data_IF_659246474782
#
_entry.id   IF_659246474782
#
_cell.length_a   1.000
_cell.length_b   1.000
_cell.length_c   1.000
_cell.angle_alpha   90.00
_cell.angle_beta   90.00
_cell.angle_gamma   90.00
#
_symmetry.space_group_name_H-M   'P 1'
#
loop_
_entity.id
_entity.type
_entity.pdbx_description
1 polymer ?
#
# COMPACT_ATOMS: atom_id res chain seq x y z
N UNK A 1 -7.87 14.48 1.49
CA UNK A 1 -6.40 14.02 2.05
C UNK A 1 -6.36 14.46 3.90
N UNK A 2 -6.36 13.41 4.32
CA UNK A 2 -6.42 14.03 6.22
C UNK A 2 -5.60 14.85 6.18
N UNK A 3 -5.79 16.07 6.86
CA UNK A 3 -4.67 17.32 7.63
C UNK A 3 -4.15 15.84 9.20
N UNK A 4 -3.20 16.56 9.06
CA UNK A 4 -2.04 16.52 10.46
C UNK A 4 -2.53 17.00 11.73
N UNK A 5 -3.92 16.45 12.31
CA UNK A 5 -4.40 17.52 13.35
C UNK A 5 -3.37 17.37 14.89
N UNK A 6 -3.07 16.33 14.79
CA UNK A 6 -2.86 15.38 15.97
C UNK A 6 -1.25 15.97 16.86
N UNK A 7 -0.41 15.69 15.63
CA UNK A 7 0.42 16.28 15.30
C UNK A 7 1.09 18.13 15.32
N UNK A 8 0.08 18.31 14.48
CA UNK A 8 -0.29 20.36 14.22
C UNK A 8 -0.44 20.80 15.80
N UNK A 9 -0.54 19.90 16.85
CA UNK A 9 -0.77 20.65 18.31
C UNK A 9 0.54 20.60 18.70
N UNK A 10 1.89 19.87 18.12
CA UNK A 10 3.17 20.33 18.67
C UNK A 10 3.79 22.05 18.15
N UNK A 11 2.74 21.82 17.43
CA UNK A 11 3.36 23.51 16.31
C UNK A 11 3.76 24.89 17.49
N UNK A 12 3.79 24.55 18.80
CA UNK A 12 4.19 25.66 19.48
C UNK A 12 5.20 25.44 20.20
N UNK A 13 6.09 24.61 19.80
CA UNK A 13 7.33 24.00 20.59
C UNK A 13 8.33 24.18 20.06
N UNK A 14 9.45 23.75 21.15
CA UNK A 14 11.04 22.98 20.87
C UNK A 14 10.48 21.93 20.14
N UNK A 15 11.65 21.03 19.50
CA UNK A 15 12.13 19.95 19.01
C UNK A 15 11.28 18.75 20.19
N UNK A 16 10.43 18.10 19.84
CA UNK A 16 9.93 16.82 20.66
C UNK A 16 10.36 15.68 20.13
N UNK A 17 10.64 15.12 21.54
CA UNK A 17 11.30 13.85 21.22
C UNK A 17 9.78 12.79 20.75
N UNK A 18 10.32 12.07 20.05
CA UNK A 18 9.12 10.66 19.63
C UNK A 18 8.67 10.23 20.16
N UNK A 19 9.70 9.68 21.49
CA UNK A 19 9.32 9.09 22.38
C UNK A 19 8.49 9.65 23.18
N UNK A 20 8.13 10.94 23.05
CA UNK A 20 7.14 11.60 24.32
C UNK A 20 5.80 12.36 23.44
N UNK A 21 5.42 11.71 22.40
CA UNK A 21 4.58 11.63 21.80
C UNK A 21 3.38 10.72 22.09
N UNK A 22 2.13 11.52 22.80
CA UNK A 22 1.27 10.60 22.72
C UNK A 22 0.79 10.00 21.91
N UNK A 23 -0.38 8.72 22.09
CA UNK A 23 -0.87 7.53 21.30
C UNK A 23 -1.88 8.02 20.38
N UNK A 24 -1.99 9.07 20.64
CA UNK A 24 -2.69 9.65 18.96
C UNK A 24 -2.30 10.45 17.91
N UNK A 25 -1.01 10.89 18.54
CA UNK A 25 0.15 11.53 17.47
C UNK A 25 1.03 10.69 17.30
N UNK A 26 1.47 9.28 17.84
CA UNK A 26 1.95 8.14 16.99
C UNK A 26 1.39 7.78 16.33
N UNK A 27 -0.07 7.09 16.48
CA UNK A 27 -1.13 6.89 15.59
C UNK A 27 -1.13 7.31 14.27
N UNK A 28 -1.18 8.88 14.53
CA UNK A 28 -1.06 9.74 13.26
C UNK A 28 0.60 9.61 12.28
N UNK A 29 1.14 9.83 13.15
CA UNK A 29 2.68 9.48 12.10
C UNK A 29 2.90 8.33 11.92
N UNK A 30 2.67 7.50 12.34
CA UNK A 30 2.27 5.91 11.71
C UNK A 30 1.81 5.76 10.47
N UNK A 31 0.69 6.16 10.63
CA UNK A 31 -0.15 6.33 9.50
C UNK A 31 0.15 7.55 8.35
N UNK A 32 0.76 7.92 8.62
CA UNK A 32 1.50 8.92 7.56
C UNK A 32 2.24 8.51 7.11
N UNK A 33 3.78 7.67 7.75
CA UNK A 33 4.53 7.02 7.16
C UNK A 33 4.30 6.15 6.76
N UNK A 34 3.65 5.11 7.02
CA UNK A 34 2.91 4.03 6.60
C UNK A 34 2.32 3.97 4.86
N UNK A 35 1.34 5.68 5.05
CA UNK A 35 0.54 5.62 3.57
C UNK A 35 1.47 6.12 2.49
N UNK A 36 3.03 6.89 3.13
CA UNK A 36 4.26 7.45 2.32
C UNK A 36 5.11 6.19 2.13
N UNK A 37 4.82 4.92 2.12
CA UNK A 37 5.28 3.35 2.15
C UNK A 37 7.00 3.79 3.12
N UNK A 38 6.92 4.21 4.34
CA UNK A 38 7.79 4.16 5.16
C UNK A 38 7.28 3.04 5.80
N UNK A 39 8.14 1.85 6.49
CA UNK A 39 7.68 0.69 7.16
C UNK A 39 7.97 1.17 8.47
N UNK A 40 6.97 1.81 9.08
CA UNK A 40 6.80 2.35 10.49
C UNK A 40 5.69 1.17 11.80
N UNK A 41 6.12 0.02 11.14
CA UNK A 41 5.31 -0.90 11.80
C UNK A 41 3.91 -1.35 11.84
N UNK A 42 3.00 -1.32 13.03
CA UNK A 42 1.72 -1.56 12.99
C UNK A 42 1.73 -0.16 13.67
N UNK A 43 0.16 0.27 13.03
CA UNK A 43 -0.63 1.45 13.65
C UNK A 43 -1.21 1.39 15.00
N UNK A 44 -0.30 1.34 15.75
CA UNK A 44 -0.80 1.08 17.64
C UNK A 44 -0.62 1.95 18.38
N UNK A 45 0.22 3.04 17.82
CA UNK A 45 0.30 4.52 18.82
C UNK A 45 1.58 4.21 19.61
N UNK A 46 2.18 3.25 19.44
CA UNK A 46 3.49 2.67 20.40
C UNK A 46 4.83 3.34 19.58
N UNK A 47 5.87 3.47 20.65
CA UNK A 47 6.79 4.05 19.88
C UNK A 47 7.69 2.70 19.80
N UNK A 48 8.51 3.04 18.91
CA UNK A 48 9.52 1.60 18.67
C UNK A 48 10.15 1.81 17.42
N UNK A 49 11.28 0.77 17.35
CA UNK A 49 12.33 0.72 16.43
C UNK A 49 11.52 0.84 15.09
N UNK A 50 10.39 0.67 14.17
CA UNK A 50 10.10 0.57 13.57
C UNK A 50 9.63 1.95 13.10
N UNK A 51 8.85 2.49 13.94
CA UNK A 51 8.40 3.84 13.98
C UNK A 51 9.79 4.40 13.75
N UNK A 52 11.03 4.48 14.64
CA UNK A 52 11.62 5.42 14.58
C UNK A 52 12.65 5.40 13.52
N UNK A 53 12.94 4.38 12.85
CA UNK A 53 13.55 3.75 11.23
C UNK A 53 12.71 4.69 10.13
N UNK A 54 12.06 4.78 10.33
CA UNK A 54 10.52 4.80 9.09
C UNK A 54 11.15 6.72 9.14
N UNK A 55 11.04 7.29 10.23
CA UNK A 55 11.01 8.81 10.92
C UNK A 55 12.23 8.93 10.28
N UNK A 56 13.10 8.42 10.31
CA UNK A 56 14.47 8.78 10.09
C UNK A 56 14.82 8.42 8.41
N UNK A 57 14.46 7.33 8.11
CA UNK A 57 14.60 7.77 6.37
C UNK A 57 13.66 8.26 5.56
N UNK A 58 12.55 8.92 6.34
CA UNK A 58 11.47 9.76 5.57
C UNK A 58 12.24 11.22 5.81
N UNK A 59 12.98 11.64 7.06
CA UNK A 59 13.63 12.77 7.03
C UNK A 59 14.96 12.97 6.28
N UNK A 60 15.73 11.48 5.93
CA UNK A 60 16.72 11.60 4.96
C UNK A 60 16.36 12.05 3.70
N UNK A 61 14.95 11.18 3.04
CA UNK A 61 14.95 11.69 1.60
C UNK A 61 14.24 12.76 1.43
N UNK A 62 13.99 13.57 2.13
CA UNK A 62 13.29 14.84 2.36
C UNK A 62 14.37 15.97 2.72
N UNK A 63 15.84 15.06 2.62
CA UNK A 63 16.96 15.95 2.82
C UNK A 63 17.01 16.93 4.07
N UNK A 64 16.47 16.51 5.55
CA UNK A 64 16.59 17.15 6.70
C UNK A 64 17.79 16.59 7.36
N UNK A 65 18.37 17.36 7.77
CA UNK A 65 19.67 16.93 9.25
C UNK A 65 18.95 15.88 10.04
N UNK A 66 19.57 15.18 10.60
CA UNK A 66 19.15 13.78 11.17
C UNK A 66 19.77 14.27 12.37
N UNK A 67 19.57 15.25 13.40
CA UNK A 67 20.63 15.54 14.41
C UNK A 67 19.67 14.55 15.82
N UNK A 68 18.43 14.11 15.85
CA UNK A 68 17.58 13.65 16.73
C UNK A 68 16.52 13.20 16.24
N UNK A 69 16.21 12.25 17.26
CA UNK A 69 14.69 11.41 16.79
C UNK A 69 13.37 12.47 17.29
N UNK A 70 13.74 13.69 16.89
CA UNK A 70 12.57 14.66 17.27
C UNK A 70 11.95 15.22 15.83
N UNK A 71 10.55 15.34 16.06
CA UNK A 71 9.78 16.05 15.38
C UNK A 71 9.41 17.35 15.72
N UNK A 72 8.95 18.73 14.62
CA UNK A 72 9.10 19.80 14.86
C UNK A 72 7.73 20.52 13.71
N UNK A 73 7.96 21.58 13.83
CA UNK A 73 6.67 22.59 13.15
C UNK A 73 7.54 22.16 11.59
N UNK A 74 8.74 22.29 11.05
CA UNK A 74 9.38 22.55 9.72
C UNK A 74 8.91 20.85 9.35
N UNK A 75 9.40 19.68 10.20
CA UNK A 75 9.39 18.48 9.27
C UNK A 75 7.88 18.11 9.64
N UNK A 76 6.89 18.46 10.86
CA UNK A 76 5.33 18.42 10.27
C UNK A 76 4.81 18.89 8.83
N UNK A 77 5.75 19.56 8.41
CA UNK A 77 5.08 20.63 7.42
C UNK A 77 5.28 20.18 5.71
N UNK A 78 6.67 19.15 6.15
CA UNK A 78 7.08 18.28 5.29
C UNK A 78 6.58 16.90 5.28
N UNK A 79 6.19 16.80 6.41
CA UNK A 79 5.45 15.67 6.29
C UNK A 79 3.98 16.03 5.50
N UNK A 80 3.60 17.33 5.66
CA UNK A 80 2.05 16.92 5.09
C UNK A 80 1.98 17.25 3.63
N UNK A 81 2.70 18.16 3.19
CA UNK A 81 3.36 18.01 1.83
C UNK A 81 3.45 17.12 1.40
N UNK A 82 4.59 16.15 1.41
CA UNK A 82 4.54 14.59 1.04
C UNK A 82 3.13 14.03 0.90
N UNK A 83 2.35 13.95 2.05
CA UNK A 83 1.09 13.30 2.47
C UNK A 83 0.37 14.13 0.83
N UNK A 84 0.31 15.45 1.01
CA UNK A 84 -0.41 16.31 0.04
C UNK A 84 -0.18 16.08 -1.89
N UNK A 85 1.51 16.03 -1.77
CA UNK A 85 1.65 15.93 -2.84
C UNK A 85 1.56 13.98 -3.84
N UNK A 86 1.57 13.36 -2.65
CA UNK A 86 0.89 11.99 -3.12
C UNK A 86 -0.74 11.81 -3.05
N UNK A 87 -1.42 12.68 -2.74
CA UNK A 87 -3.31 12.68 -3.29
C UNK A 87 -3.53 13.52 -4.19
N UNK A 88 -2.28 14.20 -5.02
CA UNK A 88 -2.25 15.22 -5.75
C UNK A 88 -2.90 14.45 -7.41
N UNK A 89 -3.24 13.27 -7.34
CA UNK A 89 -3.92 12.67 -8.62
C UNK A 89 -5.25 12.65 -8.66
N UNK A 90 -6.13 13.27 -9.04
CA UNK A 90 -7.27 13.24 -9.13
C UNK A 90 -7.82 13.43 -11.01
N UNK A 91 -7.66 12.16 -11.43
CA UNK A 91 -8.06 12.03 -12.85
C UNK A 91 -7.69 10.33 -13.26
N UNK A 92 -7.41 9.15 -12.51
CA UNK A 92 -7.22 7.79 -13.11
C UNK A 92 -8.10 7.07 -14.22
N UNK A 93 -8.13 7.11 -15.73
CA UNK A 93 -9.20 6.55 -15.79
C UNK A 93 -8.87 4.76 -15.54
N UNK A 94 -10.43 4.65 -15.13
CA UNK A 94 -11.07 2.88 -15.01
C UNK A 94 -11.93 2.63 -15.85
N UNK A 95 -12.12 3.51 -16.77
CA UNK A 95 -13.33 3.12 -17.55
C UNK A 95 -12.86 2.29 -18.86
N UNK A 96 -11.54 2.05 -18.91
CA UNK A 96 -11.04 1.50 -19.85
C UNK A 96 -9.82 -0.38 -19.14
N UNK A 97 -9.78 -1.28 -20.09
CA UNK A 97 -8.09 -1.66 -19.69
C UNK A 97 -7.19 -1.50 -20.18
N UNK A 98 -6.79 -0.16 -20.76
CA UNK A 98 -5.43 0.55 -21.26
C UNK A 98 -5.34 1.57 -20.27
N UNK A 99 -6.38 2.44 -19.64
CA UNK A 99 -6.74 3.06 -18.84
C UNK A 99 -6.43 2.66 -17.56
N UNK A 100 -6.92 1.75 -16.81
CA UNK A 100 -6.49 0.93 -15.83
C UNK A 100 -5.11 0.50 -15.60
N UNK A 101 -4.21 0.09 -16.83
CA UNK A 101 -2.86 -0.12 -17.12
C UNK A 101 -1.88 0.93 -16.53
N UNK A 102 -2.53 2.05 -17.32
CA UNK A 102 -1.68 3.16 -17.05
C UNK A 102 -1.91 3.83 -15.77
N UNK A 103 -2.80 3.61 -15.11
CA UNK A 103 -2.82 3.89 -13.61
C UNK A 103 -2.28 3.23 -12.93
N UNK A 104 -2.27 1.90 -12.96
CA UNK A 104 -1.41 1.04 -12.35
C UNK A 104 0.45 1.26 -12.50
N UNK A 105 0.72 1.96 -13.64
CA UNK A 105 1.93 2.37 -14.11
C UNK A 105 2.49 3.68 -13.10
N UNK A 106 1.32 4.74 -13.06
CA UNK A 106 0.83 6.10 -12.50
C UNK A 106 1.40 5.52 -11.04
N UNK A 107 0.45 4.56 -10.30
CA UNK A 107 0.74 4.59 -8.69
C UNK A 107 1.71 3.89 -8.42
N UNK A 108 2.43 3.13 -9.55
CA UNK A 108 3.99 2.20 -9.06
C UNK A 108 4.57 3.43 -8.85
N UNK A 109 4.96 4.82 -9.96
CA UNK A 109 5.93 5.37 -9.96
C UNK A 109 5.40 6.53 -8.57
N UNK A 110 4.59 6.51 -8.51
CA UNK A 110 3.98 7.50 -7.44
C UNK A 110 4.31 7.30 -5.59
N UNK A 111 4.11 5.91 -5.74
CA UNK A 111 4.46 5.12 -4.45
C UNK A 111 6.32 5.05 -4.24
N UNK A 112 6.97 5.09 -5.92
CA UNK A 112 8.68 5.05 -5.37
C UNK A 112 8.76 3.30 -6.23
N UNK A 113 7.96 2.99 -6.44
CA UNK A 113 8.16 1.58 -7.59
C UNK A 113 8.56 1.94 -8.68
N UNK A 114 9.57 2.48 -9.06
CA UNK A 114 9.31 3.15 -10.28
C UNK A 114 10.40 2.15 -11.49
N UNK A 115 10.77 1.07 -11.31
CA UNK A 115 11.69 0.08 -12.30
C UNK A 115 11.04 -0.18 -13.02
N UNK A 116 11.16 -0.06 -14.36
CA UNK A 116 10.44 -0.87 -15.10
C UNK A 116 9.70 -2.22 -14.96
N UNK A 117 11.00 -3.19 -14.66
CA UNK A 117 10.71 -4.61 -14.12
C UNK A 117 9.98 -4.68 -13.06
N UNK A 118 9.61 -3.51 -11.77
CA UNK A 118 8.60 -3.37 -10.61
C UNK A 118 7.68 -3.39 -11.39
N UNK A 119 7.41 -2.47 -12.18
CA UNK A 119 5.75 -2.08 -12.45
C UNK A 119 5.18 -3.25 -13.78
N UNK A 120 6.25 -3.78 -14.43
CA UNK A 120 6.09 -4.61 -15.29
C UNK A 120 5.73 -6.04 -13.91
N UNK A 121 5.70 -6.24 -13.17
CA UNK A 121 5.30 -7.24 -12.24
C UNK A 121 4.08 -7.20 -11.71
N UNK A 122 4.07 -5.56 -11.13
CA UNK A 122 2.70 -5.61 -10.57
C UNK A 122 1.77 -5.57 -11.54
N UNK A 123 1.66 -5.53 -12.95
CA UNK A 123 1.11 -5.41 -13.86
C UNK A 123 0.80 -6.82 -13.66
N UNK A 124 1.76 -7.61 -14.09
CA UNK A 124 1.39 -9.41 -14.36
C UNK A 124 0.43 -9.52 -13.03
N UNK A 125 0.82 -9.12 -11.96
CA UNK A 125 0.09 -9.33 -10.90
C UNK A 125 -1.50 -9.10 -10.68
N UNK A 126 -1.31 -7.92 -11.29
CA UNK A 126 -3.29 -8.04 -11.52
C UNK A 126 -3.98 -7.76 -13.11
N UNK A 127 -2.82 -8.77 -13.70
CA UNK A 127 -3.09 -9.47 -14.79
C UNK A 127 -3.59 -10.53 -14.79
N UNK A 128 -2.73 -11.40 -13.70
CA UNK A 128 -3.43 -12.94 -13.25
C UNK A 128 -4.58 -12.83 -12.10
N UNK A 129 -4.86 -11.72 -11.00
CA UNK A 129 -5.69 -12.20 -10.21
C UNK A 129 -7.15 -11.67 -10.79
N UNK A 130 -7.23 -10.89 -11.78
CA UNK A 130 -8.54 -10.14 -12.52
C UNK A 130 -8.81 -10.95 -13.64
N UNK A 131 -8.35 -12.26 -13.88
CA UNK A 131 -8.06 -12.88 -15.22
C UNK A 131 -7.93 -12.07 -16.53
N UNK A 132 -7.13 -11.20 -16.42
CA UNK A 132 -7.01 -10.68 -17.62
C UNK A 132 -8.13 -9.14 -18.20
N UNK A 133 -9.02 -9.02 -17.23
CA UNK A 133 -9.74 -8.19 -17.24
C UNK A 133 -9.36 -6.61 -17.48
N UNK A 134 -8.30 -6.81 -15.95
CA UNK A 134 -7.93 -5.17 -15.04
C UNK A 134 -9.07 -4.56 -14.55
N UNK A 135 -10.10 -5.44 -14.20
CA UNK A 135 -11.59 -4.88 -13.52
C UNK A 135 -10.92 -5.67 -11.84
N UNK A 136 -11.27 -4.94 -10.94
CA UNK A 136 -11.19 -5.39 -9.69
C UNK A 136 -12.40 -6.36 -9.60
N UNK A 137 -11.74 -7.58 -8.78
CA UNK A 137 -12.31 -8.45 -8.41
C UNK A 137 -12.99 -9.47 -7.24
N UNK A 138 -14.19 -9.80 -6.92
CA UNK A 138 -14.28 -10.45 -5.71
C UNK A 138 -13.78 -11.82 -5.94
N UNK A 139 -13.52 -12.74 -4.61
CA UNK A 139 -13.56 -14.02 -4.52
C UNK A 139 -14.59 -14.88 -4.87
N UNK A 140 -13.94 -16.03 -5.49
CA UNK A 140 -15.25 -16.98 -6.16
C UNK A 140 -16.29 -15.96 -7.20
N UNK A 141 -16.04 -14.76 -7.78
CA UNK A 141 -16.67 -13.94 -8.48
C UNK A 141 -17.14 -14.88 -9.85
N UNK A 142 -17.13 -16.68 -10.57
CA UNK A 142 -17.31 -16.93 -11.01
C UNK A 142 -18.66 -18.08 -10.87
N UNK A 143 -18.98 -17.79 -9.49
CA UNK A 143 -20.13 -18.60 -9.00
C UNK A 143 -21.11 -17.62 -8.62
N UNK A 144 -22.24 -18.42 -9.09
CA UNK A 144 -23.84 -17.47 -9.26
C UNK A 144 -23.70 -16.94 -7.85
N UNK A 145 -23.58 -17.12 -6.74
CA UNK A 145 -23.69 -16.74 -5.64
C UNK A 145 -22.55 -16.87 -4.63
N UNK A 146 -21.39 -15.83 -4.92
CA UNK A 146 -19.58 -15.85 -4.15
C UNK A 146 -20.28 -15.62 -2.61
N UNK A 147 -21.07 -14.53 -2.41
CA UNK A 147 -21.52 -14.40 -0.96
C UNK A 147 -21.96 -15.85 -0.19
N UNK A 148 -22.98 -16.27 -0.47
CA UNK A 148 -23.57 -17.76 -0.06
C UNK A 148 -22.59 -18.91 0.24
N UNK A 149 -21.71 -18.68 -0.88
CA UNK A 149 -20.38 -19.74 -0.87
C UNK A 149 -19.11 -19.62 0.04
N UNK A 150 -19.10 -18.02 -0.16
CA UNK A 150 -17.55 -17.94 1.09
C UNK A 150 -18.38 -17.70 2.42
N UNK A 151 -19.42 -16.96 2.61
CA UNK A 151 -19.90 -17.27 3.98
C UNK A 151 -20.34 -18.77 4.74
N UNK A 152 -20.43 -19.65 3.62
CA UNK A 152 -20.50 -21.88 4.09
C UNK A 152 -18.91 -22.16 4.15
N UNK A 153 -18.53 -21.43 3.02
CA UNK A 153 -16.75 -22.26 3.10
C UNK A 153 -15.35 -21.85 3.66
N UNK A 154 -15.34 -20.21 3.96
CA UNK A 154 -14.79 -19.12 4.27
C UNK A 154 -14.95 -18.62 5.54
N UNK A 155 -15.65 -18.72 6.39
CA UNK A 155 -16.20 -19.06 7.57
C UNK A 155 -15.37 -18.17 8.55
N UNK A 156 -14.46 -18.69 8.23
CA UNK A 156 -12.92 -17.90 8.71
C UNK A 156 -12.41 -16.88 8.62
N UNK A 157 -12.61 -16.17 7.29
CA UNK A 157 -12.29 -14.95 7.31
C UNK A 157 -13.75 -13.82 6.69
N UNK A 158 -14.62 -14.71 6.64
CA UNK A 158 -16.32 -13.66 6.48
C UNK A 158 -16.27 -12.36 7.21
N UNK A 159 -16.26 -11.33 6.89
CA UNK A 159 -16.93 -11.26 5.65
C UNK A 159 -15.26 -10.27 4.55
N UNK A 160 -14.82 -10.67 5.09
CA UNK A 160 -13.21 -9.93 4.71
C UNK A 160 -12.50 -11.33 3.88
N UNK A 161 -13.34 -11.76 2.76
CA UNK A 161 -12.93 -12.13 1.97
C UNK A 161 -12.19 -11.33 0.73
N UNK A 162 -11.08 -11.89 -0.29
CA UNK A 162 -10.63 -11.63 -1.49
C UNK A 162 -11.55 -10.37 -2.32
N UNK A 163 -10.81 -9.27 -2.55
CA UNK A 163 -11.46 -8.13 -3.03
C UNK A 163 -10.32 -7.80 -3.77
N UNK A 164 -10.83 -6.76 -4.87
CA UNK A 164 -9.60 -5.79 -5.64
C UNK A 164 -8.52 -6.40 -6.42
N UNK A 165 -7.38 -6.04 -7.11
CA UNK A 165 -6.15 -6.06 -7.92
C UNK A 165 -5.58 -7.48 -7.18
N UNK A 166 -5.88 -7.44 -5.90
CA UNK A 166 -4.62 -8.47 -5.27
C UNK A 166 -5.51 -9.44 -4.37
N UNK A 167 -6.68 -9.35 -4.48
CA UNK A 167 -7.60 -10.54 -3.57
C UNK A 167 -7.37 -10.10 -1.94
N UNK A 168 -7.86 -8.57 -1.93
CA UNK A 168 -7.31 -8.57 -0.34
C UNK A 168 -8.21 -9.06 0.95
N UNK A 169 -7.57 -10.19 1.83
CA UNK A 169 -8.38 -10.86 2.26
C UNK A 169 -7.92 -10.18 4.61
N UNK A 170 -8.49 -11.10 5.11
CA UNK A 170 -8.86 -10.71 6.37
C UNK A 170 -9.24 -9.91 6.80
N UNK A 171 -9.83 -9.32 7.86
CA UNK A 171 -10.25 -8.19 9.39
C UNK A 171 -8.92 -7.13 8.88
N UNK A 172 -7.61 -7.59 9.45
CA UNK A 172 -6.66 -6.58 10.16
C UNK A 172 -6.11 -6.43 8.65
N UNK A 173 -6.24 -6.65 7.48
CA UNK A 173 -5.80 -5.96 6.91
C UNK A 173 -6.58 -5.01 6.04
N UNK A 174 -8.50 -4.99 6.05
CA UNK A 174 -9.31 -4.28 5.80
C UNK A 174 -9.26 -3.01 7.00
N UNK A 175 -8.86 -3.34 8.15
CA UNK A 175 -8.16 -2.05 9.44
C UNK A 175 -7.33 -1.63 8.79
N UNK A 176 -6.36 -2.06 8.71
CA UNK A 176 -5.24 -1.30 8.63
C UNK A 176 -5.14 -0.49 7.02
N UNK A 177 -5.81 -0.39 6.08
CA UNK A 177 -6.10 0.05 4.51
C UNK A 177 -7.60 0.97 4.57
N UNK A 178 -8.00 0.20 5.40
CA UNK A 178 -9.36 1.51 5.76
C UNK A 178 -8.21 2.41 6.40
N UNK A 179 -7.97 2.57 7.60
CA UNK A 179 -6.87 3.62 8.36
C UNK A 179 -6.05 4.44 7.30
N UNK A 180 -5.36 3.79 6.28
CA UNK A 180 -4.60 4.29 5.49
C UNK A 180 -5.24 5.45 4.55
N UNK A 181 -6.50 4.91 3.97
CA UNK A 181 -6.85 5.51 2.70
C UNK A 181 -8.18 6.47 3.40
N UNK A 182 -8.59 6.26 4.84
CA UNK A 182 -9.77 6.76 5.48
C UNK A 182 -10.72 6.46 4.95
N UNK A 183 -11.22 5.21 4.75
CA UNK A 183 -12.53 4.89 4.36
C UNK A 183 -13.15 4.08 5.17
N UNK A 184 -14.00 3.60 5.99
CA UNK A 184 -14.69 2.23 6.75
C UNK A 184 -14.42 0.67 6.08
N UNK A 185 -13.52 0.53 5.95
CA UNK A 185 -13.11 -0.86 5.02
C UNK A 185 -13.70 -1.80 6.02
N UNK A 186 -14.17 -1.72 7.34
CA UNK A 186 -14.38 -2.44 8.49
C UNK A 186 -15.53 -3.10 8.32
N UNK A 187 -16.56 -2.05 8.32
CA UNK A 187 -18.37 -1.89 8.46
C UNK A 187 -18.64 -2.33 7.24
N UNK A 188 -17.76 -1.44 5.74
CA UNK A 188 -17.92 -1.56 4.65
C UNK A 188 -17.09 -1.90 3.69
N UNK A 189 -16.71 -3.22 3.83
CA UNK A 189 -15.90 -4.22 3.18
C UNK A 189 -16.31 -4.36 1.51
N UNK A 190 -17.04 -3.98 0.67
CA UNK A 190 -17.08 -3.76 -0.84
C UNK A 190 -16.81 -2.75 -1.00
N UNK A 191 -16.27 -1.66 -0.28
CA UNK A 191 -15.37 -0.23 -0.39
C UNK A 191 -13.95 -1.07 -0.94
N UNK A 192 -13.45 -1.87 -0.46
CA UNK A 192 -12.08 -2.53 -1.39
C UNK A 192 -12.13 -2.88 -3.08
N UNK A 193 -13.74 -3.46 -3.53
CA UNK A 193 -13.47 -3.36 -5.04
C UNK A 193 -13.66 -1.77 -5.83
N UNK A 194 -13.40 -0.80 -5.28
CA UNK A 194 -13.46 0.74 -5.71
C UNK A 194 -12.10 0.54 -6.44
N UNK A 195 -12.02 0.88 -7.40
CA UNK A 195 -10.53 0.95 -8.62
C UNK A 195 -9.59 1.42 -8.03
N UNK A 196 -9.83 2.64 -7.05
CA UNK A 196 -9.51 3.99 -6.22
C UNK A 196 -8.37 3.07 -5.18
N UNK A 197 -9.35 2.66 -4.59
CA UNK A 197 -9.10 1.40 -3.40
C UNK A 197 -8.06 0.77 -3.66
N UNK A 198 -8.60 -0.65 -4.31
CA UNK A 198 -7.57 -1.44 -5.38
C UNK A 198 -6.58 -1.21 -5.59
N UNK A 199 -6.42 0.08 -6.11
CA UNK A 199 -5.12 0.20 -7.02
C UNK A 199 -4.16 0.79 -6.01
N UNK A 200 -4.23 1.96 -4.88
CA UNK A 200 -3.91 1.86 -3.70
C UNK A 200 -2.98 0.81 -2.90
N UNK A 201 -3.90 -0.07 -2.64
CA UNK A 201 -3.63 -1.49 -1.60
C UNK A 201 -2.46 -2.01 -2.99
N UNK A 202 -2.75 -2.36 -3.88
CA UNK A 202 -1.87 -3.62 -4.98
C UNK A 202 -0.66 -2.61 -5.01
N UNK A 203 -0.30 -1.69 -4.85
CA UNK A 203 0.98 -0.75 -5.36
C UNK A 203 1.50 -0.58 -3.68
N UNK A 204 0.63 -0.18 -3.21
CA UNK A 204 1.25 -0.40 -1.57
C UNK A 204 2.01 -1.03 -0.70
N UNK A 205 0.72 -2.18 -1.01
CA UNK A 205 1.17 -3.99 -0.56
C UNK A 205 2.42 -4.25 -1.16
N UNK A 206 2.77 -3.98 -2.55
CA UNK A 206 4.60 -4.33 -2.41
C UNK A 206 4.94 -3.50 -2.62
N UNK A 207 5.02 -2.36 -2.17
CA UNK A 207 5.96 -1.46 -1.74
C UNK A 207 6.51 -1.20 -0.79
N UNK A 208 5.44 -1.93 0.54
CA UNK A 208 5.39 -1.98 1.69
C UNK A 208 5.98 -3.35 3.09
N UNK A 209 5.17 -4.47 1.42
CA UNK A 209 5.10 -5.80 2.36
C UNK A 209 4.59 -6.33 2.87
N UNK A 210 3.10 -5.22 2.86
CA UNK A 210 2.08 -5.13 3.32
C UNK A 210 1.82 -7.04 4.03
N UNK A 211 1.70 -7.46 3.19
CA UNK A 211 0.96 -8.78 2.80
C UNK A 211 1.38 -9.97 3.47
N UNK A 212 2.92 -10.16 3.47
CA UNK A 212 3.77 -10.97 3.82
C UNK A 212 4.89 -10.84 4.73
N UNK A 213 5.41 -9.41 4.50
CA UNK A 213 6.33 -8.57 5.29
C UNK A 213 7.46 -8.35 4.06
N UNK A 214 7.18 -8.94 3.00
CA UNK A 214 8.21 -8.37 1.61
C UNK A 214 8.14 -8.08 0.82
N UNK A 215 8.88 -7.21 0.46
CA UNK A 215 8.60 -5.80 -0.55
C UNK A 215 9.14 -5.90 -1.71
N UNK A 216 8.53 -5.91 -2.88
CA UNK A 216 9.21 -5.78 -4.30
C UNK A 216 10.45 -5.49 -4.46
N UNK A 217 10.93 -4.63 -4.02
CA UNK A 217 12.41 -4.28 -3.37
C UNK A 217 13.68 -5.66 -3.62
N UNK A 218 12.91 -6.15 -2.62
CA UNK A 218 13.50 -7.55 -2.29
C UNK A 218 14.44 -8.08 -3.06
N UNK A 219 12.96 -8.38 -4.68
CA UNK A 219 13.41 -9.72 -5.10
C UNK A 219 13.99 -8.71 -6.96
N UNK A 220 13.14 -7.58 -6.87
CA UNK A 220 13.71 -6.56 -8.25
C UNK A 220 14.22 -5.44 -7.94
N UNK A 221 15.42 -5.08 -8.23
CA UNK A 221 16.17 -3.59 -8.00
C UNK A 221 16.80 -3.21 -9.14
N UNK A 222 17.56 -2.26 -8.96
CA UNK A 222 18.39 -2.18 -10.10
C UNK A 222 19.34 -3.18 -10.26
N UNK A 223 20.03 -3.98 -9.60
CA UNK A 223 20.60 -5.45 -10.02
C UNK A 223 20.08 -6.42 -10.17
N UNK A 224 18.98 -6.67 -10.04
CA UNK A 224 18.00 -8.07 -9.98
C UNK A 224 16.74 -7.94 -10.14
N UNK A 225 16.00 -8.46 -10.94
CA UNK A 225 15.22 -8.89 -11.47
C UNK A 225 14.62 -10.02 -11.47
N UNK A 226 14.45 -10.52 -10.16
CA UNK A 226 13.47 -12.64 -9.88
C UNK A 226 12.19 -12.30 -9.98
N UNK A 227 11.56 -12.24 -11.06
CA UNK A 227 9.76 -12.21 -11.10
C UNK A 227 9.02 -13.85 -10.27
N UNK A 228 10.43 -15.03 -10.19
CA UNK A 228 9.78 -15.74 -9.57
C UNK A 228 9.16 -16.03 -8.01
N UNK A 229 10.52 -15.52 -7.82
CA UNK A 229 10.60 -15.03 -6.17
C UNK A 229 10.07 -13.66 -5.79
N UNK A 230 9.42 -12.71 -6.60
CA UNK A 230 8.69 -11.86 -5.93
C UNK A 230 6.98 -12.33 -6.04
N UNK A 231 6.55 -13.31 -6.14
CA UNK A 231 5.44 -13.92 -6.03
C UNK A 231 5.13 -13.91 -4.17
N UNK A 232 6.66 -13.95 -3.46
CA UNK A 232 6.51 -13.76 -2.32
C UNK A 232 6.09 -12.66 -1.62
N UNK A 233 6.11 -11.35 -2.34
CA UNK A 233 5.27 -10.53 -1.88
C UNK A 233 3.83 -10.48 -1.62
N UNK A 234 3.14 -11.48 -2.36
CA UNK A 234 1.61 -11.33 -2.09
C UNK A 234 1.20 -12.68 -1.80
N UNK A 235 2.01 -14.04 -2.03
CA UNK A 235 1.46 -15.42 -1.75
C UNK A 235 2.59 -16.32 -1.81
N UNK A 236 2.55 -17.57 -1.61
CA UNK A 236 3.68 -18.52 -1.23
C UNK A 236 4.26 -18.51 -3.16
N UNK A 237 4.43 -19.80 -3.32
CA UNK A 237 5.08 -19.85 -4.65
C UNK A 237 3.92 -19.93 -6.01
N UNK A 238 2.53 -20.66 -5.26
CA UNK A 238 1.41 -20.75 -6.42
C UNK A 238 1.44 -19.98 -7.77
N UNK A 239 1.56 -20.28 -8.26
CA UNK A 239 1.12 -19.55 -10.25
C UNK A 239 2.63 -19.00 -10.33
N UNK A 240 3.44 -18.69 -9.41
CA UNK A 240 4.97 -18.47 -9.56
C UNK A 240 5.60 -18.14 -11.04
N UNK A 241 5.67 -19.28 -11.36
CA UNK A 241 6.06 -19.18 -12.98
C UNK A 241 5.01 -18.30 -13.67
N UNK A 242 3.65 -18.64 -13.86
CA UNK A 242 3.00 -18.21 -14.94
C UNK A 242 2.89 -16.37 -14.76
N UNK A 243 2.90 -16.39 -13.51
CA UNK A 243 2.76 -14.75 -13.02
C UNK A 243 4.36 -14.22 -13.92
N UNK A 244 5.57 -14.66 -13.50
CA UNK A 244 6.78 -14.48 -14.16
C UNK A 244 6.94 -14.40 -15.47
N UNK A 245 6.14 -14.76 -16.13
CA UNK A 245 6.03 -14.80 -17.67
C UNK A 245 5.04 -13.84 -18.34
N UNK A 246 4.29 -13.51 -17.56
CA UNK A 246 3.43 -12.02 -18.04
C UNK A 246 4.17 -11.04 -17.62
N UNK A 247 4.80 -11.33 -16.33
CA UNK A 247 5.45 -10.17 -16.36
C UNK A 247 6.64 -9.93 -17.02
N UNK A 248 7.55 -10.89 -17.81
CA UNK A 248 8.55 -10.70 -19.15
C UNK A 248 7.56 -10.06 -20.30
N UNK A 249 6.27 -11.19 -20.24
CA UNK A 249 5.69 -10.10 -21.25
C UNK A 249 5.32 -8.61 -21.57
N UNK A 250 4.87 -7.75 -19.89
CA UNK A 250 4.43 -6.78 -19.36
C UNK A 250 5.84 -6.27 -19.79
N UNK A 251 7.17 -6.14 -19.02
CA UNK A 251 8.26 -6.00 -19.73
C UNK A 251 8.62 -5.47 -20.77
N UNK A 252 7.92 -6.31 -21.87
CA UNK A 252 8.88 -6.26 -23.18
C UNK A 252 7.78 -5.27 -24.09
N UNK A 253 6.68 -4.58 -23.43
CA UNK A 253 5.73 -3.44 -23.94
C UNK A 253 5.87 -2.52 -23.31
N UNK A 254 6.95 -1.89 -22.15
CA UNK A 254 7.06 -1.19 -20.94
C UNK A 254 8.27 -0.08 -21.58
#
# INVERSE_FOLDING_TARGET
>A
MKKLIELMRIVAGQPTLLKSLDSTQLIELQTALITLGYPAGDIDGKYGAKTRNAWAEFLHDTNQAITQDTIDAATIAKLQASLDNAAQIQGYDFSSKAGTINAIKQECIRQGIGLKSQIAYVLATADHETNHTFKPVTEAYWLADPDAYLKQHHADYYPYYGRGYVQLTWDYNYEKYGKLIGEDLVHHPELALKPEIALFVLVHGFKTGAFTGRKISDYINAHTADFVKARYCINGKDKANEIAELAKNHLASL
#
